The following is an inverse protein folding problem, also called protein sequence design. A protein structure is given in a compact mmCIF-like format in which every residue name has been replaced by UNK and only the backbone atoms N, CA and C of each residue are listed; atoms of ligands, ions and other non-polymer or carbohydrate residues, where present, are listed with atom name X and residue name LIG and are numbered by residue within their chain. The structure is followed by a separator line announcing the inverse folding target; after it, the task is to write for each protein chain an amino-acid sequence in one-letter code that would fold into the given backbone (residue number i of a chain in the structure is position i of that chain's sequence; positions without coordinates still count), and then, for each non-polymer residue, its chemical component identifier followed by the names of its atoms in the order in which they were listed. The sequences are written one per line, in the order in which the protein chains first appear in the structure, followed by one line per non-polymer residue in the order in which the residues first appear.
data_IF_039692745374
#
_entry.id   IF_039692745374
#
_cell.length_a   1.000
_cell.length_b   1.000
_cell.length_c   1.000
_cell.angle_alpha   90.00
_cell.angle_beta   90.00
_cell.angle_gamma   90.00
#
_symmetry.space_group_name_H-M   'P 1'
#
loop_
_entity.id
_entity.type
_entity.pdbx_description
1 polymer ?
#
# COMPACT_ATOMS: atom_id res chain seq x y z
N UNK A 1 25.55 -54.81 6.08
CA UNK A 1 24.98 -53.24 6.76
C UNK A 1 24.18 -52.45 5.71
N UNK A 2 22.74 -52.68 5.30
CA UNK A 2 22.50 -51.62 4.67
C UNK A 2 21.12 -50.54 5.87
N UNK A 3 21.87 -49.47 5.89
CA UNK A 3 20.82 -48.81 6.13
C UNK A 3 20.26 -48.07 5.82
N UNK A 4 18.44 -48.61 5.94
CA UNK A 4 17.53 -48.17 5.25
C UNK A 4 16.99 -46.66 5.70
N UNK A 5 17.76 -46.03 4.97
CA UNK A 5 17.59 -44.67 4.55
C UNK A 5 16.40 -43.59 3.77
N UNK A 6 15.16 -44.21 4.59
CA UNK A 6 13.21 -43.55 4.28
C UNK A 6 12.83 -43.51 5.21
N UNK A 7 13.33 -42.45 6.11
CA UNK A 7 12.42 -41.55 6.59
C UNK A 7 12.00 -40.36 5.96
N UNK A 8 10.67 -40.84 4.60
CA UNK A 8 10.35 -40.41 3.37
C UNK A 8 10.06 -38.58 4.70
N UNK A 9 10.45 -37.42 3.98
CA UNK A 9 9.77 -36.16 3.99
C UNK A 9 8.79 -35.88 3.72
N UNK A 10 7.96 -36.50 4.56
CA UNK A 10 6.34 -36.07 4.22
C UNK A 10 6.08 -34.62 4.42
N UNK A 11 5.57 -33.92 3.46
CA UNK A 11 5.43 -32.29 3.67
C UNK A 11 4.64 -32.20 4.68
N UNK A 12 4.81 -31.34 5.74
CA UNK A 12 3.73 -30.82 6.95
C UNK A 12 2.52 -30.72 6.57
N UNK A 13 1.79 -31.29 6.60
CA UNK A 13 0.32 -30.62 6.52
C UNK A 13 -0.32 -30.37 7.82
N UNK A 14 -0.64 -28.65 6.93
CA UNK A 14 -1.38 -27.50 7.83
C UNK A 14 -2.82 -28.30 8.57
N UNK A 15 -2.91 -28.31 9.96
CA UNK A 15 -4.18 -28.67 10.49
C UNK A 15 -5.43 -27.76 9.24
N UNK A 16 -6.56 -28.41 9.41
CA UNK A 16 -7.81 -27.93 8.47
C UNK A 16 -8.17 -26.77 9.16
N UNK A 17 -8.43 -27.03 10.47
CA UNK A 17 -9.03 -25.18 11.10
C UNK A 17 -7.76 -24.70 11.24
N UNK A 18 -6.91 -24.60 11.75
CA UNK A 18 -5.73 -23.92 11.92
C UNK A 18 -5.77 -22.70 10.87
N UNK A 19 -6.07 -23.73 9.59
CA UNK A 19 -5.32 -22.90 7.90
C UNK A 19 -6.60 -21.82 7.90
N UNK A 20 -7.94 -22.54 8.37
CA UNK A 20 -9.05 -21.69 8.18
C UNK A 20 -8.94 -20.31 8.98
N UNK A 21 -8.51 -20.74 10.32
CA UNK A 21 -8.70 -19.58 11.12
C UNK A 21 -7.63 -18.86 10.56
N UNK A 22 -6.76 -18.99 10.47
CA UNK A 22 -5.26 -18.28 9.49
C UNK A 22 -5.97 -17.34 8.62
N UNK A 23 -6.71 -18.32 7.18
CA UNK A 23 -7.30 -17.72 5.65
C UNK A 23 -8.45 -16.31 6.72
N UNK A 24 -9.27 -16.72 7.91
CA UNK A 24 -9.87 -15.39 8.48
C UNK A 24 -8.96 -14.85 8.87
N UNK A 25 -8.49 -14.91 9.67
CA UNK A 25 -7.57 -13.55 9.91
C UNK A 25 -6.81 -12.69 8.71
N UNK A 26 -6.45 -13.52 8.01
CA UNK A 26 -5.59 -12.54 6.76
C UNK A 26 -6.83 -11.95 6.21
N UNK A 27 -8.20 -12.14 5.66
CA UNK A 27 -8.96 -11.97 4.89
C UNK A 27 -9.73 -10.70 5.66
N UNK A 28 -9.73 -10.40 7.10
CA UNK A 28 -10.27 -9.70 7.89
C UNK A 28 -8.88 -8.72 7.69
N UNK A 29 -7.89 -8.77 7.78
CA UNK A 29 -6.97 -8.14 8.02
C UNK A 29 -6.38 -7.07 6.29
N UNK A 30 -6.89 -7.74 5.24
CA UNK A 30 -7.38 -7.71 3.92
C UNK A 30 -8.64 -6.47 3.92
N UNK A 31 -9.51 -6.86 4.51
CA UNK A 31 -10.55 -5.92 4.58
C UNK A 31 -10.33 -4.33 5.30
N UNK A 32 -9.51 -5.00 6.14
CA UNK A 32 -9.49 -3.38 6.97
C UNK A 32 -8.18 -2.83 6.35
N UNK A 33 -7.43 -3.40 5.50
CA UNK A 33 -6.09 -2.59 4.33
C UNK A 33 -6.60 -1.70 3.67
N UNK A 34 -7.91 -2.15 2.57
CA UNK A 34 -8.99 -1.67 1.96
C UNK A 34 -9.45 -0.38 2.63
N UNK A 35 -10.11 -0.60 3.73
CA UNK A 35 -10.70 0.36 4.55
C UNK A 35 -9.74 1.77 4.97
N UNK A 36 -8.58 0.79 5.04
CA UNK A 36 -7.59 2.30 5.54
C UNK A 36 -6.87 2.81 4.23
N UNK A 37 -6.71 2.41 3.25
CA UNK A 37 -7.07 2.77 1.93
C UNK A 37 -7.52 3.98 1.90
N UNK A 38 -8.83 3.79 2.04
CA UNK A 38 -10.09 4.58 1.23
C UNK A 38 -9.97 5.30 2.38
N UNK A 39 -9.80 5.83 3.62
CA UNK A 39 -9.56 6.52 4.35
C UNK A 39 -8.26 7.81 4.44
N UNK A 40 -7.27 6.80 3.91
CA UNK A 40 -6.10 7.63 3.61
C UNK A 40 -6.43 8.66 2.50
N UNK A 41 -6.79 8.06 1.36
CA UNK A 41 -7.19 8.59 -0.18
C UNK A 41 -7.88 9.80 -0.17
N UNK A 42 -8.83 9.35 0.98
CA UNK A 42 -9.62 10.87 1.27
C UNK A 42 -8.96 12.01 1.97
N UNK A 43 -8.97 11.43 3.43
CA UNK A 43 -7.63 12.72 3.70
C UNK A 43 -6.73 13.26 3.01
N UNK A 44 -6.13 12.50 2.01
CA UNK A 44 -5.15 12.97 1.26
C UNK A 44 -5.20 13.82 0.13
N UNK A 45 -6.82 13.52 -0.51
CA UNK A 45 -7.95 14.77 -1.30
C UNK A 45 -8.31 15.69 -0.65
N UNK A 46 -8.54 15.45 0.58
CA UNK A 46 -8.86 16.77 1.50
C UNK A 46 -7.94 17.70 2.01
N UNK A 47 -6.34 17.11 2.20
CA UNK A 47 -5.03 18.33 1.80
C UNK A 47 -4.79 18.35 0.55
N UNK A 48 -4.88 17.88 -0.30
CA UNK A 48 -4.42 18.66 -1.31
C UNK A 48 -5.23 20.25 -1.77
N UNK A 49 -6.91 19.57 -1.61
CA UNK A 49 -7.81 20.78 -2.04
C UNK A 49 -7.97 22.13 -1.19
N UNK A 50 -7.30 21.43 -0.03
CA UNK A 50 -7.55 22.81 1.32
C UNK A 50 -5.86 23.26 0.73
N UNK A 51 -4.75 22.71 0.64
CA UNK A 51 -3.85 23.61 0.47
C UNK A 51 -3.68 24.65 -0.57
N UNK A 52 -4.57 24.07 -1.47
CA UNK A 52 -4.58 24.22 -3.26
C UNK A 52 -5.34 25.44 -3.03
N UNK A 53 -6.64 25.13 -2.31
CA UNK A 53 -7.55 26.79 -2.30
C UNK A 53 -6.94 27.53 -1.60
N UNK A 54 -5.89 27.62 -0.20
CA UNK A 54 -5.26 28.35 0.54
C UNK A 54 -4.19 29.29 -0.07
N UNK A 55 -3.53 28.31 -1.20
CA UNK A 55 -2.71 28.74 -1.82
C UNK A 55 -3.17 29.54 -3.19
N UNK A 56 -4.46 28.86 -3.68
CA UNK A 56 -4.85 30.67 -4.23
C UNK A 56 -5.69 31.57 -3.88
N UNK A 57 -6.36 31.40 -2.58
CA UNK A 57 -6.49 32.60 -1.68
C UNK A 57 -5.82 33.43 -1.98
N UNK A 58 -4.18 33.08 -1.25
CA UNK A 58 -3.11 33.67 -0.56
C UNK A 58 -2.88 34.85 -1.83
N UNK A 59 -2.70 33.89 -2.99
CA UNK A 59 -2.24 34.38 -4.55
C UNK A 59 -3.13 35.58 -4.95
N UNK A 60 -4.64 35.29 -4.72
CA UNK A 60 -5.57 36.86 -5.31
C UNK A 60 -5.34 37.52 -4.19
N UNK A 61 -4.89 37.69 -2.79
CA UNK A 61 -4.72 38.80 -1.76
C UNK A 61 -3.17 39.31 -2.41
N UNK A 62 -2.44 39.05 -3.30
CA UNK A 62 -0.93 39.06 -3.57
C UNK A 62 -1.60 40.26 -5.00
N UNK A 63 -2.39 39.59 -5.92
CA UNK A 63 -2.80 40.09 -7.16
C UNK A 63 -3.68 41.23 -6.99
N UNK A 64 -4.30 41.58 -5.85
CA UNK A 64 -4.80 42.96 -5.03
C UNK A 64 -4.09 43.87 -4.98
N UNK A 65 -2.89 43.68 -5.14
CA UNK A 65 -1.94 44.94 -4.61
C UNK A 65 -1.55 45.00 -3.32
N UNK A 66 -2.54 43.73 -2.41
CA UNK A 66 -2.04 43.92 -0.74
C UNK A 66 -0.54 43.68 -0.36
N UNK A 67 0.05 44.68 0.31
CA UNK A 67 1.27 44.57 0.82
C UNK A 67 2.28 42.77 1.33
N UNK A 68 3.01 42.63 0.54
CA UNK A 68 3.22 41.33 0.81
C UNK A 68 4.10 41.04 1.74
N UNK A 69 4.09 41.33 3.37
CA UNK A 69 4.86 40.57 4.46
C UNK A 69 5.90 39.61 3.96
N UNK A 70 7.21 39.63 4.65
CA UNK A 70 7.98 38.53 4.85
C UNK A 70 7.02 37.29 5.70
N UNK A 71 6.15 37.15 6.71
CA UNK A 71 5.86 36.25 7.09
C UNK A 71 4.42 35.56 5.74
N UNK A 72 4.06 36.48 5.12
CA UNK A 72 2.76 36.20 3.97
C UNK A 72 4.17 35.52 3.04
N UNK A 73 4.84 35.85 2.79
CA UNK A 73 5.67 34.83 2.03
C UNK A 73 6.26 33.45 2.49
N UNK A 74 6.72 33.50 3.46
CA UNK A 74 6.98 32.34 4.40
C UNK A 74 5.68 31.59 4.53
N UNK A 75 4.18 31.66 4.52
CA UNK A 75 2.87 31.12 4.82
C UNK A 75 3.16 30.85 2.96
N UNK A 76 2.79 31.08 2.16
CA UNK A 76 2.97 30.80 0.89
C UNK A 76 4.34 30.04 0.63
N UNK A 77 5.48 29.86 1.06
CA UNK A 77 6.24 28.52 0.83
C UNK A 77 5.82 27.27 1.57
N UNK A 78 5.70 27.80 2.79
CA UNK A 78 5.31 26.59 3.52
C UNK A 78 4.12 25.87 3.00
N UNK A 79 2.99 26.34 2.27
CA UNK A 79 1.75 26.10 1.80
C UNK A 79 2.48 25.21 0.14
N UNK A 80 3.42 25.69 -0.49
CA UNK A 80 3.83 24.83 -1.51
C UNK A 80 4.60 23.37 -1.04
N UNK A 81 6.09 23.74 0.17
CA UNK A 81 5.94 22.22 0.35
C UNK A 81 5.98 21.38 1.06
N UNK A 82 3.97 21.78 0.85
CA UNK A 82 3.14 20.60 1.53
C UNK A 82 2.34 19.93 0.77
N UNK A 83 2.19 20.95 -0.57
CA UNK A 83 1.69 20.40 -1.64
C UNK A 83 2.61 19.47 -2.05
N UNK A 84 4.26 19.36 -2.23
CA UNK A 84 5.14 18.70 -2.43
C UNK A 84 5.22 17.29 -2.08
N UNK A 85 5.10 17.56 -0.56
CA UNK A 85 5.40 16.75 0.56
C UNK A 85 4.20 15.67 0.45
N UNK A 86 2.88 16.10 -0.45
CA UNK A 86 1.61 15.26 -0.56
C UNK A 86 1.87 14.43 -1.78
N UNK A 87 3.27 14.70 -2.35
CA UNK A 87 3.11 13.50 -3.81
C UNK A 87 3.87 12.75 -3.35
N UNK A 88 4.36 12.45 -2.09
CA UNK A 88 4.72 11.23 -1.90
C UNK A 88 3.67 10.11 -1.21
N UNK A 89 2.46 10.57 -1.37
CA UNK A 89 1.04 10.05 -0.94
C UNK A 89 1.23 8.57 -1.78
N UNK A 90 1.11 9.10 -3.17
CA UNK A 90 0.80 8.00 -4.34
C UNK A 90 2.06 6.66 -3.95
N UNK A 91 2.94 6.73 -3.64
CA UNK A 91 3.96 5.43 -2.93
C UNK A 91 3.37 4.95 -1.78
N UNK A 92 3.05 5.42 -0.77
CA UNK A 92 2.21 4.82 0.05
C UNK A 92 1.22 4.38 -0.20
N UNK A 93 0.45 4.94 -1.38
CA UNK A 93 -1.46 4.02 -1.75
C UNK A 93 -0.43 2.58 -2.34
N UNK A 94 0.65 3.13 -3.43
CA UNK A 94 0.62 1.77 -4.20
C UNK A 94 1.45 0.88 -3.26
N UNK A 95 2.41 0.99 -1.69
CA UNK A 95 2.36 -0.33 -0.87
C UNK A 95 1.61 -1.06 -0.16
N UNK A 96 0.09 -0.11 0.01
CA UNK A 96 -0.71 -0.51 1.03
C UNK A 96 -1.41 -2.09 -0.06
N UNK A 97 -2.15 -1.13 -1.17
CA UNK A 97 -2.54 -1.95 -2.36
C UNK A 97 -1.37 -3.02 -2.83
N UNK A 98 -0.26 -3.27 -2.39
CA UNK A 98 0.87 -4.43 -3.04
C UNK A 98 0.80 -4.98 -1.81
N UNK A 99 0.13 -4.51 -0.48
CA UNK A 99 0.71 -5.49 0.89
C UNK A 99 -0.97 -6.04 1.27
N UNK A 100 -2.27 -5.33 0.22
CA UNK A 100 -3.21 -6.31 0.16
C UNK A 100 -3.19 -7.10 -0.58
N UNK A 101 -2.92 -6.99 -1.70
CA UNK A 101 -3.02 -8.06 -2.90
C UNK A 101 -1.77 -9.55 -2.34
N UNK A 102 -0.53 -9.16 -1.83
CA UNK A 102 0.13 -10.14 -1.08
C UNK A 102 -0.91 -11.15 0.36
N UNK A 103 -1.54 -10.66 1.01
CA UNK A 103 -2.02 -11.37 2.16
C UNK A 103 -3.63 -11.60 1.30
N UNK A 104 -3.92 -11.23 0.45
CA UNK A 104 -5.20 -12.14 -0.43
C UNK A 104 -4.45 -13.23 -0.82
N UNK A 105 -3.50 -13.47 -1.54
CA UNK A 105 -2.87 -14.19 -2.51
C UNK A 105 -2.39 -15.27 -1.71
N UNK A 106 -1.21 -14.57 0.15
CA UNK A 106 -1.38 -15.89 0.99
C UNK A 106 -2.63 -16.58 1.56
N UNK A 107 -3.67 -15.64 1.61
CA UNK A 107 -5.43 -16.42 2.15
C UNK A 107 -5.70 -18.11 1.19
N UNK A 108 -5.19 -17.34 -0.23
CA UNK A 108 -6.08 -18.05 -1.04
C UNK A 108 -4.93 -19.34 -1.32
N UNK A 109 -3.39 -19.06 -1.08
CA UNK A 109 -2.99 -20.53 -0.86
C UNK A 109 -2.62 -21.09 -0.09
N UNK A 110 -3.10 -20.83 1.44
CA UNK A 110 -3.61 -21.29 2.54
C UNK A 110 -5.18 -22.04 2.30
N UNK A 111 -6.00 -21.67 1.62
CA UNK A 111 -7.12 -22.28 0.99
C UNK A 111 -7.12 -23.66 0.66
N UNK A 112 -5.92 -23.42 -0.74
CA UNK A 112 -6.00 -24.61 -2.11
C UNK A 112 -4.66 -25.28 -0.96
N UNK A 113 -3.99 -25.07 -0.10
CA UNK A 113 -3.32 -26.21 0.14
C UNK A 113 -4.24 -27.23 1.66
N UNK A 114 -4.76 -26.47 1.73
CA UNK A 114 -5.96 -27.16 3.12
C UNK A 114 -6.99 -28.01 2.39
N UNK A 115 -7.76 -27.52 1.42
CA UNK A 115 -8.46 -28.08 0.98
C UNK A 115 -8.03 -29.10 -0.03
N UNK A 116 -6.97 -29.18 -0.54
CA UNK A 116 -6.14 -30.37 -1.40
C UNK A 116 -6.81 -30.23 -3.22
N UNK A 117 -5.85 -30.85 -3.68
CA UNK A 117 -6.28 -31.13 -5.02
C UNK A 117 -7.85 -32.03 -5.21
N UNK A 118 -8.70 -32.36 -4.25
CA UNK A 118 -9.42 -33.17 -4.66
C UNK A 118 -10.91 -32.42 -4.60
N UNK A 119 -11.25 -30.97 -4.93
CA UNK A 119 -12.12 -30.55 -5.13
C UNK A 119 -12.53 -31.04 -6.40
N UNK A 120 -14.10 -31.38 -6.40
CA UNK A 120 -14.72 -31.37 -7.74
C UNK A 120 -14.66 -30.59 -8.12
N UNK A 121 -14.91 -29.31 -7.68
CA UNK A 121 -15.58 -28.21 -8.47
C UNK A 121 -14.20 -27.51 -9.34
N UNK A 122 -13.00 -27.58 -9.61
CA UNK A 122 -11.78 -27.41 -9.86
C UNK A 122 -10.80 -26.42 -9.13
N UNK A 123 -9.47 -26.67 -9.20
CA UNK A 123 -8.47 -25.83 -8.46
C UNK A 123 -8.79 -24.47 -8.45
N UNK A 124 -8.88 -23.65 -7.89
CA UNK A 124 -8.90 -22.27 -7.07
C UNK A 124 -7.40 -21.72 -8.47
N UNK A 125 -8.26 -20.60 -9.06
CA UNK A 125 -7.17 -19.86 -9.65
C UNK A 125 -6.76 -18.84 -8.59
N UNK A 126 -5.81 -19.10 -8.60
CA UNK A 126 -4.61 -18.22 -7.39
C UNK A 126 -4.04 -17.09 -8.58
N UNK A 127 -4.31 -16.05 -8.33
CA UNK A 127 -3.52 -15.09 -9.31
C UNK A 127 -2.09 -15.20 -8.72
N UNK A 128 -1.20 -15.35 -9.58
CA UNK A 128 -0.03 -15.26 -9.05
C UNK A 128 0.55 -14.05 -8.34
N UNK A 129 1.26 -14.21 -7.70
CA UNK A 129 1.74 -13.44 -6.54
C UNK A 129 2.85 -11.93 -7.63
N UNK A 130 2.49 -10.96 -7.21
CA UNK A 130 3.24 -9.83 -7.65
C UNK A 130 4.40 -9.66 -7.68
N UNK A 131 5.44 -10.18 -8.35
CA UNK A 131 6.30 -10.64 -8.85
C UNK A 131 7.84 -10.34 -8.08
N UNK A 132 7.44 -8.69 -8.12
CA UNK A 132 8.42 -7.87 -7.59
C UNK A 132 8.52 -7.19 -6.32
N UNK A 133 9.33 -7.57 -5.36
CA UNK A 133 9.30 -7.44 -3.49
C UNK A 133 9.15 -5.73 -3.75
N UNK A 134 9.07 -5.06 -4.25
CA UNK A 134 9.12 -3.43 -4.29
C UNK A 134 8.49 -2.80 -5.32
N UNK A 135 7.29 -2.25 -5.22
CA UNK A 135 6.84 -1.80 -6.68
C UNK A 135 7.80 -0.31 -6.64
N UNK A 136 8.22 0.15 -5.76
CA UNK A 136 8.76 1.52 -5.59
C UNK A 136 10.45 1.54 -5.77
N UNK A 137 10.82 1.66 -7.18
CA UNK A 137 12.24 1.95 -7.41
C UNK A 137 12.42 3.21 -7.51
N UNK A 138 13.20 4.08 -6.92
CA UNK A 138 13.82 5.55 -7.29
C UNK A 138 13.67 5.89 -8.52
N UNK A 139 14.34 5.30 -9.69
CA UNK A 139 14.47 5.26 -10.66
C UNK A 139 13.53 5.63 -12.01
N UNK A 140 12.10 5.48 -11.28
CA UNK A 140 11.08 6.62 -11.96
C UNK A 140 11.01 7.84 -11.55
N UNK A 141 12.06 8.57 -10.80
CA UNK A 141 11.96 9.54 -9.87
C UNK A 141 12.81 10.66 -10.52
N UNK A 142 12.32 11.02 -11.79
CA UNK A 142 13.23 12.62 -12.56
C UNK A 142 12.16 13.73 -12.00
N UNK A 143 11.90 13.50 -10.65
CA UNK A 143 11.70 14.70 -9.52
C UNK A 143 12.97 15.23 -9.02
N UNK A 144 13.81 15.96 -9.30
CA UNK A 144 15.30 16.39 -9.20
C UNK A 144 15.72 16.26 -7.55
N UNK A 145 16.59 15.58 -6.99
CA UNK A 145 17.03 15.74 -5.76
C UNK A 145 17.12 16.94 -5.34
N UNK A 146 15.48 16.65 -3.96
CA UNK A 146 15.32 17.45 -2.89
C UNK A 146 16.89 17.36 -1.93
N UNK A 147 17.42 18.39 -2.07
CA UNK A 147 18.19 18.36 -0.72
C UNK A 147 17.57 18.64 0.80
N UNK A 148 17.88 17.67 1.10
CA UNK A 148 17.12 17.92 2.87
C UNK A 148 18.26 18.41 3.77
N UNK A 149 18.46 19.48 3.98
CA UNK A 149 19.57 20.47 4.39
C UNK A 149 19.16 20.09 6.21
#
# INVERSE_FOLDING_TARGET
MSFDDSVANQPAVMPLLFAAELQDHLMVASTDLERLQRLLDDACLALIDGFHSSAGQLAEVIDQGHEITPELQEVRHKLFKAVTALQFQDMATQLIAHTNQRLRSCADQIARDALGSDDPDGAAVVEDIPLKPNPVTQDEMDAGSVELF
#
